data_IF_977906939218
#
_entry.id   IF_977906939218
#
_cell.length_a   1.000
_cell.length_b   1.000
_cell.length_c   1.000
_cell.angle_alpha   90.00
_cell.angle_beta   90.00
_cell.angle_gamma   90.00
#
_symmetry.space_group_name_H-M   'P 1'
#
loop_
_entity.id
_entity.type
_entity.pdbx_description
1 polymer ?
#
# COMPACT_ATOMS: atom_id res chain seq x y z
N UNK A 1 24.05 11.56 7.39
CA UNK A 1 22.51 10.85 7.28
C UNK A 1 22.89 9.84 5.93
N UNK A 2 22.53 8.33 6.32
CA UNK A 2 22.52 7.33 5.59
C UNK A 2 20.99 7.09 5.38
N UNK A 3 20.66 7.31 3.86
CA UNK A 3 19.48 7.46 3.69
C UNK A 3 19.25 6.65 2.33
N UNK A 4 18.86 5.43 2.14
CA UNK A 4 19.16 4.71 0.89
C UNK A 4 18.28 5.61 -0.12
N UNK A 5 18.26 6.71 -0.93
CA UNK A 5 17.63 7.45 -1.49
C UNK A 5 17.74 7.16 -3.13
N UNK A 6 18.67 6.18 -3.57
CA UNK A 6 18.65 5.48 -4.79
C UNK A 6 17.91 4.88 -5.23
N UNK A 7 17.58 4.54 -6.18
CA UNK A 7 16.82 3.00 -6.77
C UNK A 7 17.39 2.05 -7.11
N UNK A 8 16.76 1.01 -6.36
CA UNK A 8 17.74 -0.07 -5.89
C UNK A 8 17.09 -0.78 -7.16
N UNK A 9 18.15 -2.03 -8.33
CA UNK A 9 18.17 -2.53 -8.97
C UNK A 9 17.05 -3.76 -8.47
N UNK A 10 15.83 -3.87 -8.73
CA UNK A 10 15.50 -5.13 -8.22
C UNK A 10 15.01 -6.11 -9.18
N UNK A 11 15.99 -6.31 -10.17
CA UNK A 11 16.21 -7.68 -10.96
C UNK A 11 15.77 -8.55 -9.87
N UNK A 12 14.90 -9.84 -10.03
CA UNK A 12 14.99 -10.88 -9.22
C UNK A 12 14.62 -11.79 -9.90
N UNK A 13 16.08 -12.61 -9.67
CA UNK A 13 16.17 -14.13 -11.12
C UNK A 13 15.09 -15.22 -10.22
N UNK A 14 14.43 -15.69 -11.04
CA UNK A 14 13.41 -16.45 -10.70
C UNK A 14 14.14 -18.02 -10.27
N UNK A 15 13.41 -18.97 -10.00
CA UNK A 15 14.33 -20.45 -9.78
C UNK A 15 14.21 -21.26 -10.66
N UNK A 16 14.05 -20.46 -11.98
CA UNK A 16 14.48 -21.33 -13.05
C UNK A 16 15.51 -20.23 -14.15
N UNK A 17 16.07 -19.30 -13.72
CA UNK A 17 17.19 -18.49 -13.88
C UNK A 17 16.80 -17.47 -14.89
N UNK A 18 15.16 -17.07 -14.84
CA UNK A 18 15.06 -15.98 -15.45
C UNK A 18 14.74 -14.68 -14.96
N UNK A 19 15.11 -14.05 -15.50
CA UNK A 19 15.24 -12.45 -15.17
C UNK A 19 14.16 -11.47 -15.55
N UNK A 20 13.43 -10.94 -14.93
CA UNK A 20 12.24 -10.02 -15.12
C UNK A 20 12.78 -9.04 -15.35
N UNK A 21 13.19 -8.17 -16.52
CA UNK A 21 13.50 -6.47 -16.86
C UNK A 21 12.28 -5.48 -16.87
N UNK A 22 11.28 -6.02 -16.66
CA UNK A 22 10.41 -5.39 -16.37
C UNK A 22 9.68 -4.54 -14.96
N UNK A 23 10.63 -5.50 -13.78
CA UNK A 23 10.75 -4.83 -12.29
C UNK A 23 12.23 -4.14 -11.88
N UNK A 24 12.93 -3.78 -12.90
CA UNK A 24 14.28 -3.60 -12.56
C UNK A 24 14.19 -2.06 -11.67
N UNK A 25 13.14 -1.71 -11.55
CA UNK A 25 13.15 -0.43 -10.97
C UNK A 25 11.99 -0.01 -9.73
N UNK A 26 12.73 -0.16 -8.49
CA UNK A 26 11.87 0.06 -6.84
C UNK A 26 11.85 1.47 -6.48
N UNK A 27 10.87 1.92 -6.67
CA UNK A 27 10.76 2.95 -5.74
C UNK A 27 10.99 2.88 -4.10
N UNK A 28 11.71 4.07 -3.68
CA UNK A 28 11.74 3.67 -2.36
C UNK A 28 10.17 4.16 -2.11
N UNK A 29 9.55 4.31 -0.89
CA UNK A 29 8.34 4.68 -0.30
C UNK A 29 8.28 4.21 1.10
N UNK A 30 7.93 5.38 2.16
CA UNK A 30 7.50 5.15 3.50
C UNK A 30 6.23 5.46 4.00
N UNK A 31 5.79 4.93 4.93
CA UNK A 31 4.35 5.00 5.57
C UNK A 31 4.67 5.98 7.02
N UNK A 32 3.27 6.27 7.22
CA UNK A 32 3.19 7.12 7.99
C UNK A 32 3.77 6.50 9.60
N UNK A 33 4.24 7.27 10.42
CA UNK A 33 5.31 7.10 11.50
C UNK A 33 6.69 6.43 11.50
N UNK A 34 6.58 5.99 9.95
CA UNK A 34 8.20 5.39 9.62
C UNK A 34 9.81 6.48 10.40
N UNK A 35 10.65 5.69 10.88
CA UNK A 35 11.82 6.64 10.78
C UNK A 35 12.76 6.86 9.67
N UNK A 36 12.98 7.76 8.99
CA UNK A 36 13.41 7.64 8.03
C UNK A 36 14.86 7.97 7.69
N UNK A 37 15.43 8.65 8.81
CA UNK A 37 16.70 9.04 8.87
C UNK A 37 17.25 9.46 10.62
N UNK A 38 18.30 9.21 11.37
CA UNK A 38 18.52 9.70 12.59
C UNK A 38 19.70 10.99 12.49
N UNK A 39 19.72 11.83 12.70
CA UNK A 39 20.56 13.32 12.89
C UNK A 39 22.10 12.93 13.81
N UNK A 40 22.81 13.20 13.34
CA UNK A 40 24.28 12.39 14.41
C UNK A 40 24.63 13.80 14.64
N UNK A 41 24.32 13.96 15.86
CA UNK A 41 25.31 15.81 16.39
C UNK A 41 27.01 15.40 16.22
N UNK A 42 27.60 16.52 15.70
CA UNK A 42 28.77 16.73 15.40
C UNK A 42 29.60 16.42 16.47
N UNK A 43 30.84 15.34 16.48
CA UNK A 43 31.62 15.19 17.93
C UNK A 43 32.82 15.97 17.45
N UNK A 44 33.71 16.65 18.52
CA UNK A 44 34.64 17.04 18.42
C UNK A 44 35.69 16.01 18.35
N UNK A 45 36.68 16.58 17.63
CA UNK A 45 38.27 15.80 17.81
C UNK A 45 38.54 15.63 18.90
N UNK A 46 39.54 14.80 19.06
CA UNK A 46 40.86 14.80 20.16
C UNK A 46 42.11 15.92 19.35
N UNK A 47 42.65 16.81 20.89
CA UNK A 47 43.78 17.53 20.23
C UNK A 47 44.66 16.63 20.02
N UNK A 48 45.51 16.64 19.07
CA UNK A 48 46.89 16.00 18.73
C UNK A 48 47.87 16.44 19.50
N UNK A 49 48.61 16.31 19.34
CA UNK A 49 50.40 16.51 19.35
C UNK A 49 51.05 16.60 18.25
N UNK A 50 52.00 17.56 17.78
CA UNK A 50 53.38 17.60 16.98
C UNK A 50 54.38 16.73 16.86
N UNK A 51 55.05 16.77 15.97
CA UNK A 51 56.21 15.77 16.17
C UNK A 51 57.15 16.94 16.95
N UNK A 52 57.18 17.82 17.46
CA UNK A 52 57.58 18.86 17.96
C UNK A 52 56.54 19.88 19.31
N UNK A 53 56.11 18.58 20.11
CA UNK A 53 55.22 18.44 21.11
C UNK A 53 54.11 19.51 21.01
N UNK A 54 54.17 20.09 19.98
CA UNK A 54 52.81 21.27 20.21
C UNK A 54 51.65 20.87 20.32
N UNK A 55 50.47 21.55 21.26
CA UNK A 55 49.22 20.98 21.19
C UNK A 55 48.72 21.11 19.53
N UNK A 56 47.93 20.16 18.67
CA UNK A 56 47.25 20.84 17.84
C UNK A 56 45.76 20.79 17.83
N UNK A 57 44.88 21.72 18.34
CA UNK A 57 43.72 21.87 18.06
C UNK A 57 42.99 21.25 17.19
N UNK A 58 41.82 20.39 17.37
CA UNK A 58 40.79 19.72 16.30
C UNK A 58 40.04 20.66 15.51
N UNK A 59 39.98 20.45 13.99
CA UNK A 59 39.00 21.19 13.44
C UNK A 59 37.94 21.24 13.76
N UNK A 60 36.96 22.92 14.65
CA UNK A 60 35.75 23.07 15.09
C UNK A 60 34.62 22.16 14.32
N UNK A 61 34.07 21.47 14.80
CA UNK A 61 33.03 20.24 14.34
C UNK A 61 32.05 21.42 14.13
N UNK A 62 31.55 20.51 12.85
CA UNK A 62 30.92 21.78 11.69
C UNK A 62 29.41 21.55 12.12
N UNK A 63 28.55 22.24 12.19
CA UNK A 63 27.01 22.09 12.36
C UNK A 63 26.30 21.25 11.40
N UNK A 64 25.57 20.41 10.63
CA UNK A 64 24.29 20.08 9.92
C UNK A 64 23.00 20.87 10.12
N UNK A 65 22.29 21.57 9.37
CA UNK A 65 21.60 22.62 9.29
C UNK A 65 20.22 21.73 8.58
N UNK A 66 19.52 21.11 9.52
CA UNK A 66 17.87 20.23 9.13
C UNK A 66 16.64 21.47 8.62
N UNK A 67 16.73 20.98 7.65
CA UNK A 67 15.21 21.49 7.55
C UNK A 67 13.84 20.90 7.29
N UNK A 68 13.22 20.28 7.72
CA UNK A 68 11.99 19.51 8.09
C UNK A 68 11.06 20.22 6.80
N UNK A 69 11.03 18.95 5.68
CA UNK A 69 10.08 19.52 4.58
C UNK A 69 8.48 19.12 4.79
N UNK A 70 7.78 19.15 3.51
CA UNK A 70 6.68 18.50 3.93
C UNK A 70 6.77 16.97 4.11
N UNK A 71 5.74 16.60 4.70
CA UNK A 71 5.69 15.24 5.48
C UNK A 71 6.49 14.56 5.98
N UNK A 72 7.62 15.79 7.13
CA UNK A 72 8.61 15.42 7.69
C UNK A 72 8.32 15.88 9.00
N UNK A 73 8.16 15.41 9.84
CA UNK A 73 8.55 15.88 11.70
C UNK A 73 9.78 15.76 11.60
N UNK A 74 10.53 16.39 12.95
CA UNK A 74 11.95 16.21 13.91
C UNK A 74 11.29 15.80 15.07
N UNK A 75 11.65 14.64 15.66
CA UNK A 75 11.63 14.58 17.42
C UNK A 75 12.88 14.26 17.76
N UNK A 76 13.39 14.79 18.64
CA UNK A 76 14.71 14.71 19.45
C UNK A 76 15.60 14.05 17.93
N UNK A 77 16.25 13.37 17.68
CA UNK A 77 17.68 13.08 16.76
C UNK A 77 16.97 12.35 15.12
N UNK A 78 15.65 12.12 15.49
CA UNK A 78 15.15 11.19 14.93
C UNK A 78 14.33 12.12 13.77
N UNK A 79 13.96 11.45 12.28
CA UNK A 79 13.12 12.51 11.10
C UNK A 79 12.27 11.23 11.18
N UNK A 80 11.30 11.36 11.17
CA UNK A 80 9.75 10.55 11.03
C UNK A 80 8.86 11.20 9.94
N UNK A 81 8.49 10.16 9.03
CA UNK A 81 7.38 10.69 8.30
C UNK A 81 6.20 10.70 8.86
N UNK A 82 5.55 12.15 8.23
CA UNK A 82 4.09 12.30 8.93
C UNK A 82 3.08 12.03 8.07
N UNK A 83 3.75 11.64 6.14
CA UNK A 83 2.91 11.76 5.33
C UNK A 83 3.35 10.14 4.84
N UNK A 84 2.33 9.24 4.01
CA UNK A 84 2.98 8.29 3.31
C UNK A 84 3.72 8.77 1.60
N UNK A 85 4.90 8.27 1.22
CA UNK A 85 5.13 8.50 -0.19
C UNK A 85 6.53 8.37 -0.36
N UNK A 86 6.77 8.69 -1.44
CA UNK A 86 8.64 8.74 -1.62
C UNK A 86 9.10 9.75 -0.86
N UNK A 87 10.30 9.26 0.02
CA UNK A 87 11.54 10.06 0.41
C UNK A 87 11.97 10.97 -0.15
N UNK A 88 12.30 12.43 -0.28
CA UNK A 88 13.21 12.78 -0.87
C UNK A 88 14.31 13.70 0.13
N UNK A 89 15.53 13.65 -0.51
CA UNK A 89 16.47 14.22 0.61
C UNK A 89 17.54 14.95 -0.18
N UNK A 90 17.74 16.75 -0.26
CA UNK A 90 18.25 17.37 -0.74
C UNK A 90 19.33 17.85 0.23
N UNK A 91 20.50 17.66 -0.21
CA UNK A 91 21.77 18.08 0.38
C UNK A 91 22.28 19.63 -0.25
N UNK A 92 22.30 20.50 -0.09
CA UNK A 92 22.91 21.90 -0.70
C UNK A 92 23.93 22.37 0.72
N UNK A 93 25.25 21.93 0.56
CA UNK A 93 26.10 22.18 1.00
C UNK A 93 25.86 21.68 2.77
N UNK A 94 26.21 22.70 3.90
CA UNK A 94 25.64 21.99 5.19
C UNK A 94 24.14 22.01 5.54
N UNK A 95 23.63 22.53 4.56
CA UNK A 95 21.33 22.24 4.88
C UNK A 95 21.03 21.72 3.66
N UNK A 96 20.76 20.32 5.05
CA UNK A 96 19.59 19.02 4.74
C UNK A 96 18.49 19.26 4.27
N UNK A 97 18.12 19.16 3.29
CA UNK A 97 16.15 19.08 3.63
C UNK A 97 15.42 17.95 3.44
N UNK A 98 14.94 17.19 4.17
CA UNK A 98 13.70 15.69 3.86
C UNK A 98 12.84 16.36 3.71
N UNK A 99 11.84 15.94 2.35
CA UNK A 99 10.50 15.57 2.53
C UNK A 99 10.18 14.24 1.91
N UNK A 100 8.74 14.39 1.95
CA UNK A 100 8.19 13.43 1.31
C UNK A 100 7.07 13.50 0.36
N UNK A 101 7.67 12.98 -0.96
CA UNK A 101 6.79 13.33 -1.80
C UNK A 101 5.53 12.45 -2.05
N UNK A 102 4.29 12.77 -2.17
CA UNK A 102 3.40 11.79 -2.35
C UNK A 102 2.67 11.90 -3.83
N UNK A 103 3.31 12.58 -4.95
CA UNK A 103 3.21 12.23 -5.88
C UNK A 103 4.55 12.23 -6.87
N UNK A 104 4.38 11.31 -7.76
CA UNK A 104 5.67 10.67 -8.33
C UNK A 104 5.65 11.34 -9.70
N UNK A 105 6.23 12.23 -10.45
CA UNK A 105 6.39 12.67 -11.52
C UNK A 105 7.08 11.77 -12.53
N UNK A 106 7.13 10.99 -13.32
CA UNK A 106 7.84 10.13 -14.72
C UNK A 106 8.16 11.21 -15.76
N UNK A 107 9.44 11.74 -15.88
CA UNK A 107 9.79 12.48 -16.81
C UNK A 107 10.13 11.87 -18.84
N UNK A 108 9.35 10.91 -18.65
CA UNK A 108 9.37 10.11 -20.08
C UNK A 108 8.15 9.14 -20.16
N UNK A 109 8.65 8.05 -21.63
CA UNK A 109 7.73 6.73 -21.84
C UNK A 109 7.75 6.20 -20.87
N UNK A 110 6.92 5.37 -20.56
CA UNK A 110 7.16 4.24 -19.86
C UNK A 110 7.08 2.98 -20.60
N UNK A 111 8.76 2.16 -20.86
CA UNK A 111 8.71 1.42 -21.64
C UNK A 111 9.66 0.10 -20.84
N UNK A 112 10.02 -0.74 -21.31
CA UNK A 112 11.41 -1.59 -20.50
C UNK A 112 12.21 -1.51 -20.57
N UNK A 113 12.71 0.13 -20.85
CA UNK A 113 14.10 0.43 -20.19
C UNK A 113 13.71 1.38 -18.59
N UNK A 114 12.41 1.31 -18.98
CA UNK A 114 12.16 2.17 -17.79
C UNK A 114 11.25 1.37 -16.41
N UNK A 115 11.24 0.09 -16.92
CA UNK A 115 10.12 -0.92 -16.12
C UNK A 115 8.78 -0.45 -15.44
N UNK A 116 8.03 -0.99 -15.26
CA UNK A 116 6.72 -1.01 -14.29
C UNK A 116 7.25 0.07 -13.23
N UNK A 117 6.43 1.01 -13.13
CA UNK A 117 5.76 1.84 -12.27
C UNK A 117 4.75 1.24 -11.03
N UNK A 118 5.35 1.08 -10.08
CA UNK A 118 4.12 1.16 -9.08
C UNK A 118 4.54 2.06 -7.40
N UNK A 119 3.53 2.50 -7.49
CA UNK A 119 3.87 4.13 -6.16
C UNK A 119 2.68 3.73 -5.79
N UNK A 120 2.76 3.97 -4.09
CA UNK A 120 1.68 4.36 -3.06
C UNK A 120 0.96 5.63 -3.17
N UNK A 121 1.49 6.29 -3.41
CA UNK A 121 0.65 7.98 -4.30
C UNK A 121 0.04 7.98 -4.97
N UNK A 122 0.55 9.56 -5.67
CA UNK A 122 -0.16 9.89 -7.40
C UNK A 122 0.85 9.49 -7.93
N UNK A 123 0.55 9.21 -9.37
CA UNK A 123 1.18 9.31 -10.16
C UNK A 123 1.48 10.19 -11.75
N UNK A 124 2.06 11.10 -11.94
CA UNK A 124 2.07 11.64 -13.52
C UNK A 124 3.24 11.26 -14.00
N UNK A 125 2.79 10.68 -15.46
CA UNK A 125 3.17 10.32 -16.48
C UNK A 125 3.61 11.27 -17.74
N UNK A 126 4.33 12.06 -17.61
CA UNK A 126 4.68 12.91 -19.10
C UNK A 126 4.58 12.78 -20.17
N UNK A 127 5.27 11.38 -20.31
CA UNK A 127 5.13 10.70 -21.80
C UNK A 127 3.86 9.63 -22.17
N UNK A 128 4.88 8.88 -22.74
CA UNK A 128 3.40 7.29 -22.71
C UNK A 128 3.20 6.52 -22.65
N UNK A 129 2.56 5.61 -22.11
CA UNK A 129 2.70 4.38 -21.74
C UNK A 129 2.95 3.26 -22.67
N UNK A 130 3.94 2.51 -23.33
CA UNK A 130 3.89 1.47 -24.39
C UNK A 130 3.56 -0.10 -23.91
N UNK A 131 4.07 -0.67 -25.28
CA UNK A 131 3.03 -1.74 -24.64
C UNK A 131 3.56 -2.65 -23.65
N UNK A 132 2.38 -3.90 -22.90
CA UNK A 132 2.72 -5.07 -21.97
C UNK A 132 3.53 -4.15 -20.70
N UNK A 133 3.49 -2.81 -20.75
CA UNK A 133 3.75 -2.29 -19.66
C UNK A 133 2.77 -2.27 -18.44
N UNK A 134 2.87 -2.23 -17.06
CA UNK A 134 2.03 -2.18 -15.85
C UNK A 134 2.41 -0.77 -15.17
N UNK A 135 1.33 -0.09 -14.46
CA UNK A 135 1.62 1.19 -13.89
C UNK A 135 0.11 0.67 -12.73
N UNK A 136 0.89 1.00 -11.78
CA UNK A 136 -0.20 0.77 -10.39
C UNK A 136 -0.12 1.83 -9.49
N UNK A 137 -0.85 2.69 -9.29
CA UNK A 137 -1.09 3.63 -8.12
C UNK A 137 -1.82 3.73 -6.58
N UNK A 138 -0.95 3.57 -5.93
CA UNK A 138 -1.83 4.37 -4.57
C UNK A 138 -3.11 5.21 -4.76
N UNK A 139 -2.60 6.24 -5.37
CA UNK A 139 -3.61 7.25 -5.46
C UNK A 139 -4.61 7.68 -6.78
N UNK A 140 -3.80 8.42 -7.56
CA UNK A 140 -4.85 9.23 -8.44
C UNK A 140 -3.50 9.02 -10.09
N UNK A 141 -3.54 8.75 -11.40
CA UNK A 141 -2.68 8.09 -12.32
C UNK A 141 -3.32 9.46 -13.45
N UNK A 142 -2.01 10.50 -13.59
CA UNK A 142 -2.14 10.99 -14.82
C UNK A 142 -1.35 11.33 -15.74
N UNK A 143 -1.94 10.57 -17.02
CA UNK A 143 -0.91 10.27 -18.53
C UNK A 143 -1.19 11.68 -19.72
N UNK A 144 -0.32 11.70 -19.54
CA UNK A 144 -0.39 13.41 -20.98
C UNK A 144 -0.49 13.13 -22.19
N UNK A 145 0.08 11.43 -22.60
CA UNK A 145 0.15 11.26 -23.92
C UNK A 145 -0.85 9.51 -23.88
N UNK A 146 -0.44 9.22 -25.35
CA UNK A 146 -1.21 7.70 -25.30
C UNK A 146 -0.77 6.57 -24.36
N UNK A 147 -1.74 5.85 -24.37
CA UNK A 147 -1.42 4.17 -23.47
C UNK A 147 -1.79 3.11 -24.20
N UNK A 148 -0.72 2.28 -24.56
CA UNK A 148 -0.78 1.30 -25.66
C UNK A 148 -0.94 0.14 -25.13
N UNK A 149 -1.22 -1.02 -25.05
CA UNK A 149 -1.54 -2.75 -25.08
C UNK A 149 -0.83 -2.83 -23.25
N UNK A 150 -1.48 -1.93 -22.54
CA UNK A 150 -0.65 -1.46 -21.18
C UNK A 150 -2.17 -1.92 -20.33
N UNK A 151 -1.46 -2.20 -18.45
CA UNK A 151 -2.56 -2.38 -17.67
C UNK A 151 -1.81 -0.96 -16.58
N UNK A 152 -3.11 -0.55 -16.40
CA UNK A 152 -2.79 0.99 -16.14
C UNK A 152 -4.06 0.88 -14.29
N UNK A 153 -3.80 0.80 -12.85
CA UNK A 153 -4.80 0.56 -12.23
C UNK A 153 -4.05 1.83 -11.16
N UNK A 154 -5.53 2.34 -10.48
CA UNK A 154 -5.05 3.38 -9.82
C UNK A 154 -6.71 2.85 -8.51
N UNK A 155 -6.47 3.53 -7.18
CA UNK A 155 -7.18 3.32 -6.40
C UNK A 155 -7.90 4.37 -6.48
N UNK A 156 -8.06 5.65 -6.83
CA UNK A 156 -8.65 6.42 -7.07
C UNK A 156 -9.00 6.75 -8.67
N UNK A 157 -9.08 7.45 -9.25
CA UNK A 157 -9.25 7.88 -10.78
C UNK A 157 -7.95 7.63 -11.53
N UNK A 158 -8.34 7.59 -12.86
CA UNK A 158 -7.71 7.71 -14.03
C UNK A 158 -7.77 8.71 -14.99
N UNK A 159 -6.87 9.86 -15.29
CA UNK A 159 -7.23 10.95 -16.46
C UNK A 159 -5.87 10.59 -17.65
N UNK A 160 -6.24 9.94 -18.57
CA UNK A 160 -5.52 10.31 -19.75
C UNK A 160 -5.75 11.22 -21.02
N UNK A 161 -5.06 11.84 -21.33
CA UNK A 161 -4.95 13.03 -22.41
C UNK A 161 -4.95 12.62 -23.83
N UNK A 162 -4.06 11.70 -24.11
CA UNK A 162 -4.18 10.70 -25.23
C UNK A 162 -4.86 9.69 -25.27
N UNK A 163 -4.82 9.33 -25.86
CA UNK A 163 -5.24 7.78 -26.68
C UNK A 163 -5.32 6.53 -26.10
N UNK A 164 -6.31 5.70 -25.82
CA UNK A 164 -6.11 4.40 -25.32
C UNK A 164 -6.33 3.29 -25.93
N UNK A 165 -5.60 2.45 -26.21
CA UNK A 165 -5.44 1.67 -27.28
C UNK A 165 -5.06 0.10 -26.90
N UNK A 166 -6.30 -0.55 -27.20
CA UNK A 166 -6.09 -2.08 -26.54
C UNK A 166 -5.61 -2.09 -24.99
N UNK A 167 -5.77 -1.31 -24.32
CA UNK A 167 -5.37 -1.31 -22.50
C UNK A 167 -6.46 -1.76 -21.91
N UNK A 168 -5.95 -1.86 -20.67
CA UNK A 168 -7.15 -2.37 -19.25
C UNK A 168 -6.57 -1.14 -18.56
N UNK A 169 -7.72 -0.44 -18.24
CA UNK A 169 -7.32 0.88 -16.92
C UNK A 169 -8.60 0.18 -16.02
N UNK A 170 -8.17 0.03 -14.84
CA UNK A 170 -8.79 -0.03 -13.58
C UNK A 170 -8.45 1.09 -12.75
N UNK A 171 -10.07 2.06 -12.50
CA UNK A 171 -9.88 2.97 -11.91
C UNK A 171 -10.90 2.32 -10.11
N UNK A 172 -10.61 3.31 -9.15
CA UNK A 172 -11.29 2.55 -7.72
C UNK A 172 -11.35 1.30 -7.23
N UNK A 173 -10.07 0.37 -7.64
CA UNK A 173 -10.12 -0.27 -7.50
C UNK A 173 -10.42 -1.12 -5.63
N UNK A 174 -10.03 -0.07 -4.93
CA UNK A 174 -10.60 -0.29 -3.51
C UNK A 174 -11.47 -0.20 -2.91
N UNK A 175 -12.47 1.04 -3.67
CA UNK A 175 -13.55 1.31 -3.59
C UNK A 175 -14.72 0.20 -3.94
N UNK A 176 -14.45 -0.07 -5.14
CA UNK A 176 -15.13 -1.28 -6.18
C UNK A 176 -14.98 -3.01 -4.70
N UNK A 177 -13.77 -2.84 -4.36
CA UNK A 177 -13.43 -4.54 -3.37
C UNK A 177 -14.86 -3.84 -2.06
N UNK A 178 -14.42 -2.55 -1.91
CA UNK A 178 -15.19 -2.23 -0.63
C UNK A 178 -17.04 -2.38 -0.79
N UNK A 179 -17.62 -2.11 -1.91
CA UNK A 179 -18.94 -1.87 -2.49
C UNK A 179 -19.57 -3.57 -2.56
N UNK A 180 -18.10 -4.32 -3.37
CA UNK A 180 -18.28 -6.07 -3.44
C UNK A 180 -18.79 -6.31 -1.82
N UNK A 181 -17.62 -6.00 -0.96
CA UNK A 181 -18.38 -6.60 0.69
C UNK A 181 -19.05 -6.08 1.15
N UNK A 182 -19.47 -4.84 1.30
CA UNK A 182 -20.73 -4.52 1.43
C UNK A 182 -22.10 -4.84 1.13
N UNK A 183 -22.14 -5.16 0.02
CA UNK A 183 -23.57 -6.05 -0.64
C UNK A 183 -23.60 -7.43 -0.35
N UNK A 184 -22.29 -8.37 -0.33
CA UNK A 184 -22.55 -9.32 0.55
C UNK A 184 -22.64 -9.01 2.08
N UNK A 185 -22.37 -8.30 2.74
CA UNK A 185 -22.32 -7.94 4.28
C UNK A 185 -23.55 -7.54 4.51
N UNK A 186 -24.26 -7.16 3.60
CA UNK A 186 -26.02 -6.67 3.78
C UNK A 186 -26.59 -7.71 3.10
N UNK A 187 -26.65 -8.72 2.16
CA UNK A 187 -27.42 -9.65 1.81
C UNK A 187 -27.08 -10.56 2.83
N UNK A 188 -26.21 -11.10 3.69
CA UNK A 188 -25.94 -11.96 4.83
C UNK A 188 -26.44 -11.39 5.95
N UNK A 189 -27.28 -9.60 5.84
CA UNK A 189 -27.52 -9.61 7.73
C UNK A 189 -29.21 -9.78 6.99
N UNK A 190 -29.63 -9.30 5.87
CA UNK A 190 -30.93 -9.66 5.55
C UNK A 190 -31.53 -11.12 5.54
N UNK A 191 -30.60 -12.11 5.08
CA UNK A 191 -31.11 -13.09 5.38
C UNK A 191 -30.69 -14.02 7.01
N UNK A 192 -29.80 -13.22 7.45
CA UNK A 192 -29.86 -13.40 9.46
C UNK A 192 -31.19 -13.36 9.72
N UNK A 193 -31.39 -11.65 9.28
CA UNK A 193 -32.50 -11.50 10.07
C UNK A 193 -34.19 -12.08 9.81
N UNK A 194 -33.62 -12.44 8.70
CA UNK A 194 -35.20 -13.42 7.96
C UNK A 194 -35.07 -14.79 8.91
N UNK A 195 -33.89 -15.53 9.15
CA UNK A 195 -33.72 -16.69 9.85
C UNK A 195 -33.92 -16.54 11.64
N UNK A 196 -33.57 -14.94 11.89
CA UNK A 196 -33.99 -14.96 13.43
C UNK A 196 -35.43 -14.84 13.91
N UNK A 197 -36.16 -14.29 12.54
CA UNK A 197 -37.86 -14.02 12.67
C UNK A 197 -38.41 -15.32 12.61
N UNK A 198 -37.98 -16.35 12.05
CA UNK A 198 -38.49 -17.97 11.89
C UNK A 198 -37.96 -18.28 13.47
N UNK A 199 -37.17 -18.31 13.56
CA UNK A 199 -37.07 -18.67 15.01
C UNK A 199 -37.22 -18.51 16.20
N UNK A 200 -37.90 -17.26 16.16
CA UNK A 200 -38.98 -16.52 17.10
C UNK A 200 -40.37 -17.50 16.80
N UNK A 201 -40.74 -17.25 15.73
CA UNK A 201 -42.22 -17.84 15.29
C UNK A 201 -42.21 -19.22 15.79
N UNK A 202 -41.02 -20.25 15.56
CA UNK A 202 -41.15 -22.05 15.76
C UNK A 202 -40.57 -21.98 17.32
N UNK A 203 -39.93 -21.40 18.22
CA UNK A 203 -40.10 -21.08 19.22
C UNK A 203 -41.54 -21.07 19.95
N UNK A 204 -42.19 -20.17 19.81
CA UNK A 204 -43.43 -19.66 19.85
C UNK A 204 -44.45 -20.67 19.85
N UNK A 205 -44.03 -21.39 18.80
CA UNK A 205 -45.19 -23.00 18.00
C UNK A 205 -44.86 -23.95 19.97
N UNK A 206 -46.61 -24.72 19.86
CA UNK A 206 -46.48 -25.15 20.78
C UNK A 206 -45.92 -26.44 20.79
N UNK A 207 -45.09 -26.97 19.88
CA UNK A 207 -44.06 -28.06 19.00
C UNK A 207 -42.75 -27.82 19.91
N UNK A 208 -42.40 -27.02 19.78
CA UNK A 208 -41.11 -26.31 20.36
C UNK A 208 -40.98 -26.30 22.06
N UNK A 209 -41.93 -26.23 23.02
CA UNK A 209 -42.29 -26.52 24.36
C UNK A 209 -42.37 -28.16 24.43
N UNK A 210 -42.27 -28.69 23.68
CA UNK A 210 -41.97 -30.14 24.04
C UNK A 210 -41.01 -30.32 24.58
N UNK A 211 -40.61 -31.37 25.45
CA UNK A 211 -39.03 -31.78 26.59
C UNK A 211 -38.25 -32.26 25.93
N UNK A 212 -38.32 -32.48 24.27
CA UNK A 212 -37.01 -32.57 23.55
C UNK A 212 -35.84 -31.36 23.11
N UNK A 213 -36.96 -30.53 23.04
CA UNK A 213 -36.26 -29.07 22.12
C UNK A 213 -35.68 -28.38 23.41
N UNK A 214 -36.07 -28.42 25.06
CA UNK A 214 -35.02 -27.73 26.01
C UNK A 214 -33.97 -27.91 26.30
N UNK A 215 -33.56 -29.24 25.77
CA UNK A 215 -32.26 -30.35 26.34
C UNK A 215 -30.93 -29.37 24.79
N UNK A 216 -31.41 -29.57 24.48
CA UNK A 216 -30.77 -29.01 22.77
C UNK A 216 -30.47 -27.55 22.20
N UNK A 217 -31.42 -26.77 22.61
CA UNK A 217 -30.86 -25.30 22.84
C UNK A 217 -31.65 -25.05 20.95
N UNK A 218 -30.81 -23.89 20.91
CA UNK A 218 -31.20 -23.04 19.37
C UNK A 218 -30.27 -24.00 17.90
N UNK A 219 -29.44 -24.38 18.30
CA UNK A 219 -28.74 -25.18 17.50
C UNK A 219 -29.30 -25.97 16.74
N UNK A 220 -30.30 -27.28 16.70
CA UNK A 220 -30.93 -27.87 15.65
C UNK A 220 -31.56 -27.09 15.05
N UNK A 221 -32.44 -26.15 15.11
CA UNK A 221 -33.23 -24.60 14.53
C UNK A 221 -32.09 -24.34 13.51
N UNK A 222 -30.59 -23.78 13.74
CA UNK A 222 -30.07 -23.14 13.11
C UNK A 222 -29.37 -23.58 11.98
N UNK A 223 -29.59 -25.03 12.25
CA UNK A 223 -29.08 -26.14 11.69
C UNK A 223 -29.88 -26.32 10.62
N UNK A 224 -31.22 -26.59 10.42
CA UNK A 224 -32.02 -27.13 9.63
C UNK A 224 -32.45 -26.14 9.09
N UNK A 225 -32.52 -24.91 9.66
CA UNK A 225 -32.67 -23.48 8.84
C UNK A 225 -31.65 -22.81 7.88
N UNK A 226 -30.50 -23.10 8.10
CA UNK A 226 -29.07 -23.27 7.27
C UNK A 226 -29.07 -23.89 6.27
N UNK A 227 -29.35 -25.32 6.28
CA UNK A 227 -29.52 -26.59 5.47
C UNK A 227 -30.39 -26.59 4.51
N UNK A 228 -32.02 -26.04 4.93
CA UNK A 228 -33.04 -26.42 3.84
C UNK A 228 -33.73 -25.42 3.18
N UNK A 229 -33.63 -23.97 4.34
CA UNK A 229 -34.06 -22.49 3.95
C UNK A 229 -32.86 -21.52 3.42
N UNK A 230 -31.97 -21.35 4.05
CA UNK A 230 -31.26 -20.36 3.82
C UNK A 230 -29.42 -20.88 3.25
N UNK A 231 -29.86 -21.95 2.63
CA UNK A 231 -28.32 -22.45 1.58
C UNK A 231 -27.76 -21.60 1.13
N UNK A 232 -28.36 -20.45 0.78
CA UNK A 232 -27.33 -19.32 -0.11
C UNK A 232 -26.62 -18.44 1.28
N UNK A 233 -26.51 -19.09 2.35
CA UNK A 233 -25.82 -18.11 3.51
C UNK A 233 -24.26 -18.62 3.53
N UNK A 234 -24.38 -19.97 3.65
CA UNK A 234 -22.82 -20.40 3.46
C UNK A 234 -22.67 -20.24 2.28
N UNK A 235 -22.27 -20.18 0.98
CA UNK A 235 -21.82 -19.83 0.06
C UNK A 235 -21.48 -18.63 -0.23
N UNK A 236 -22.41 -17.26 0.40
CA UNK A 236 -22.30 -15.58 0.48
C UNK A 236 -21.04 -15.50 1.29
N UNK A 237 -21.27 -16.21 2.41
CA UNK A 237 -20.31 -16.16 3.95
C UNK A 237 -19.32 -17.01 3.18
N UNK A 238 -18.79 -17.80 2.25
CA UNK A 238 -17.84 -18.26 1.87
C UNK A 238 -17.12 -17.02 0.88
N UNK A 239 -17.91 -16.81 -0.27
CA UNK A 239 -17.48 -16.13 -0.99
C UNK A 239 -17.15 -14.68 -0.36
N UNK A 240 -17.55 -13.85 0.99
CA UNK A 240 -16.99 -12.88 1.76
C UNK A 240 -15.63 -13.06 1.88
N UNK A 241 -15.17 -14.83 2.46
CA UNK A 241 -13.89 -15.17 2.94
C UNK A 241 -12.77 -14.90 2.03
N UNK A 242 -13.28 -15.51 0.68
CA UNK A 242 -12.46 -15.73 -0.28
C UNK A 242 -12.26 -14.25 -0.75
N UNK A 243 -13.12 -13.27 -1.09
CA UNK A 243 -12.86 -12.32 -1.33
C UNK A 243 -12.03 -11.59 -0.42
N UNK A 244 -12.06 -11.53 0.91
CA UNK A 244 -11.33 -11.16 2.05
C UNK A 244 -10.11 -11.45 2.18
N UNK A 245 -9.77 -12.36 1.85
CA UNK A 245 -8.43 -13.17 1.17
C UNK A 245 -7.72 -12.89 0.29
N UNK A 246 -8.08 -12.73 -0.75
CA UNK A 246 -7.83 -12.10 -2.06
C UNK A 246 -7.26 -10.60 -1.40
N UNK A 247 -8.39 -10.17 -1.26
CA UNK A 247 -7.83 -8.49 -0.53
C UNK A 247 -7.00 -8.50 0.52
N UNK A 248 -6.57 -9.45 1.38
CA UNK A 248 -5.41 -8.80 1.93
C UNK A 248 -3.80 -9.63 1.33
N UNK A 249 -4.09 -10.79 0.50
CA UNK A 249 -2.77 -10.83 -0.80
C UNK A 249 -2.90 -9.52 -1.62
N UNK A 250 -3.52 -8.77 -1.97
CA UNK A 250 -3.28 -7.38 -1.92
C UNK A 250 -2.33 -6.51 -1.21
N UNK A 251 -2.99 -6.52 -0.01
CA UNK A 251 -2.75 -4.95 0.80
C UNK A 251 -1.08 -5.93 0.94
N UNK A 252 -1.10 -7.04 1.34
CA UNK A 252 -0.03 -7.51 2.11
C UNK A 252 1.60 -7.33 1.12
N UNK A 253 1.07 -7.22 -0.73
CA UNK A 253 1.86 -7.42 -1.56
C UNK A 253 2.40 -5.79 -1.83
N UNK A 254 1.68 -5.03 -1.32
CA UNK A 254 1.57 -3.20 -1.33
C UNK A 254 2.65 -3.05 0.03
N UNK A 255 2.17 -3.46 1.49
CA UNK A 255 2.94 -3.50 2.60
C UNK A 255 4.02 -4.14 2.90
N UNK A 256 4.10 -5.20 1.27
CA UNK A 256 5.72 -6.43 1.90
C UNK A 256 6.37 -6.43 1.11
N UNK A 257 7.61 -5.53 0.90
CA UNK A 257 8.68 -5.89 0.37
C UNK A 257 9.01 -5.07 1.52
N UNK A 258 9.11 -5.88 2.42
CA UNK A 258 9.97 -5.63 4.01
C UNK A 258 11.37 -6.75 3.83
#
# INVERSE_FOLDING_TARGET
>A
MKVDTDMANGLVEDEHGNIDFKEANVIPNVEIGVIMAILHPPIPGLPGRSVLDKELLPRQPLELKFIPGKGVDVKEDKIIATESGRPVIEQRGRIVKAMIMSKLVHQGNVNITTGNIRFSGDIEIVGEVEDNMIVEAGGDIFVHRSINESNITASKSITAKGNVNNSNLTAGKQHLLVLELGHLLKTLEEQVGKMIIIIKQLMDSKQYKSKEFQSKGLQPLIIILSEKKFMDVKVLAKKYVDIVERAEAILRNLSGKR
#
